data_IF_798645262528
#
_entry.id   IF_798645262528
#
_cell.length_a   1.000
_cell.length_b   1.000
_cell.length_c   1.000
_cell.angle_alpha   90.00
_cell.angle_beta   90.00
_cell.angle_gamma   90.00
#
_symmetry.space_group_name_H-M   'P 1'
#
loop_
_entity.id
_entity.type
_entity.pdbx_description
1 polymer ?
#
# COMPACT_ATOMS: atom_id res chain seq x y z
N UNK A 1 17.87 -5.44 -19.47
CA UNK A 1 16.82 -6.09 -19.13
C UNK A 1 15.47 -5.28 -19.46
N UNK A 2 14.16 -6.61 -19.21
CA UNK A 2 13.15 -6.27 -19.77
C UNK A 2 12.75 -6.29 -18.58
N UNK A 3 12.04 -5.13 -17.57
CA UNK A 3 11.17 -5.31 -16.98
C UNK A 3 9.50 -4.90 -16.94
N UNK A 4 8.68 -5.48 -16.30
CA UNK A 4 7.21 -5.62 -16.74
C UNK A 4 6.61 -4.95 -15.53
N UNK A 5 5.75 -4.05 -15.78
CA UNK A 5 4.89 -3.09 -14.38
C UNK A 5 3.35 -3.67 -14.93
N UNK A 6 3.16 -2.93 -13.71
CA UNK A 6 1.45 -2.85 -13.77
C UNK A 6 0.96 -1.88 -13.08
N UNK A 7 -0.09 -1.24 -13.72
CA UNK A 7 -0.87 0.38 -12.69
C UNK A 7 -2.05 0.02 -13.13
N UNK A 8 -3.09 0.26 -12.23
CA UNK A 8 -4.05 0.58 -11.82
C UNK A 8 -4.03 2.16 -11.80
N UNK A 9 -5.96 2.39 -12.10
CA UNK A 9 -6.00 4.04 -12.40
C UNK A 9 -7.51 4.26 -11.42
N UNK A 10 -7.94 5.40 -11.22
CA UNK A 10 -9.34 6.10 -11.08
C UNK A 10 -9.55 6.09 -12.49
N UNK A 11 -10.94 5.47 -12.67
CA UNK A 11 -11.43 4.85 -13.87
C UNK A 11 -12.54 6.22 -14.38
N UNK A 12 -13.00 6.60 -13.03
CA UNK A 12 -14.18 7.36 -13.07
C UNK A 12 -15.31 7.20 -14.12
N UNK A 13 -15.59 6.20 -14.51
CA UNK A 13 -16.50 6.29 -15.27
C UNK A 13 -16.06 5.91 -16.85
N UNK A 14 -14.99 6.50 -17.29
CA UNK A 14 -14.18 7.12 -18.43
C UNK A 14 -13.81 5.26 -19.05
N UNK A 15 -14.10 5.27 -20.51
CA UNK A 15 -13.83 3.79 -21.03
C UNK A 15 -12.76 4.03 -21.34
N UNK A 16 -12.22 2.81 -21.61
CA UNK A 16 -10.41 3.01 -21.82
C UNK A 16 -9.23 2.57 -20.86
N UNK A 17 -9.97 3.29 -19.40
CA UNK A 17 -9.33 3.75 -18.80
C UNK A 17 -9.61 2.02 -17.87
N UNK A 18 -8.23 1.88 -16.91
CA UNK A 18 -8.19 0.28 -16.01
C UNK A 18 -7.28 -0.16 -15.55
N UNK A 19 -6.84 -1.80 -15.75
CA UNK A 19 -5.72 -1.68 -15.15
C UNK A 19 -4.88 -1.87 -16.33
N UNK A 20 -3.39 -1.06 -16.57
CA UNK A 20 -2.44 -1.58 -17.57
C UNK A 20 -0.91 -1.99 -17.74
N UNK A 21 -0.80 -2.88 -18.46
CA UNK A 21 0.44 -3.84 -18.41
C UNK A 21 1.70 -3.30 -19.67
N UNK A 22 2.94 -2.69 -18.74
CA UNK A 22 4.06 -1.77 -19.05
C UNK A 22 4.91 -2.59 -19.58
N UNK A 23 5.87 -2.72 -20.58
CA UNK A 23 6.99 -3.07 -20.61
C UNK A 23 7.91 -2.15 -20.70
N UNK A 24 9.57 -2.35 -19.86
CA UNK A 24 10.58 -1.07 -19.64
C UNK A 24 11.53 -1.78 -20.42
N UNK A 25 12.12 -1.54 -21.46
CA UNK A 25 13.57 -1.90 -21.95
C UNK A 25 14.30 -1.08 -22.36
N UNK A 26 15.58 -0.67 -21.60
CA UNK A 26 16.63 -0.19 -21.83
C UNK A 26 16.23 1.86 -21.25
N UNK A 27 15.63 1.62 -22.36
CA UNK A 27 14.88 3.56 -21.98
C UNK A 27 13.46 3.67 -21.74
N UNK A 28 12.94 2.86 -22.51
CA UNK A 28 11.55 3.24 -23.69
C UNK A 28 10.36 2.52 -22.60
N UNK A 29 9.36 2.89 -21.92
CA UNK A 29 8.28 2.23 -21.24
C UNK A 29 7.29 1.84 -22.18
N UNK A 30 6.96 1.22 -22.75
CA UNK A 30 5.75 0.61 -23.61
C UNK A 30 4.37 0.28 -22.73
N UNK A 31 3.29 0.45 -23.01
CA UNK A 31 1.92 -0.19 -22.68
C UNK A 31 1.97 -1.37 -23.53
N UNK A 32 2.00 -2.41 -22.83
CA UNK A 32 1.79 -3.26 -23.91
C UNK A 32 0.21 -3.92 -24.01
N UNK A 33 -0.14 -4.13 -23.12
CA UNK A 33 -1.76 -4.26 -22.53
C UNK A 33 -2.21 -3.68 -21.70
N UNK A 34 -4.10 -3.44 -22.00
CA UNK A 34 -4.63 -3.00 -21.16
C UNK A 34 -5.84 -3.93 -20.89
N UNK A 35 -6.45 -3.93 -19.57
CA UNK A 35 -7.38 -4.26 -19.11
C UNK A 35 -8.88 -3.54 -18.83
N UNK A 36 -9.57 -2.54 -19.96
CA UNK A 36 -10.92 -2.05 -19.14
C UNK A 36 -12.00 -2.82 -18.99
N UNK A 37 -12.86 -1.14 -18.58
CA UNK A 37 -14.38 -1.85 -17.84
C UNK A 37 -14.21 -2.42 -16.63
N UNK A 38 -12.72 -2.18 -15.60
CA UNK A 38 -12.89 -2.33 -14.30
C UNK A 38 -13.08 -0.86 -13.77
N UNK A 39 -13.61 -0.91 -12.46
CA UNK A 39 -14.27 0.56 -11.90
C UNK A 39 -13.21 0.88 -10.86
N UNK A 40 -12.53 1.69 -11.04
CA UNK A 40 -11.85 2.36 -10.09
C UNK A 40 -10.31 1.19 -9.46
N UNK A 41 -9.90 0.04 -10.27
CA UNK A 41 -8.86 -0.48 -10.17
C UNK A 41 -7.28 0.60 -9.35
N UNK A 42 -7.63 1.00 -8.25
CA UNK A 42 -6.38 1.73 -7.82
C UNK A 42 -5.44 1.11 -7.23
N UNK A 43 -5.49 -0.01 -6.88
CA UNK A 43 -4.56 -0.84 -6.25
C UNK A 43 -4.44 -2.76 -6.70
N UNK A 44 -3.05 -2.38 -7.64
CA UNK A 44 -2.68 -4.03 -8.02
C UNK A 44 -1.82 -4.47 -7.19
N UNK A 45 -2.20 -6.47 -7.38
CA UNK A 45 -1.23 -6.68 -6.52
C UNK A 45 -0.89 -8.18 -7.18
N UNK A 46 0.61 -8.27 -8.13
CA UNK A 46 0.89 -9.06 -8.41
C UNK A 46 1.63 -10.15 -8.07
N UNK A 47 1.10 -11.35 -8.60
CA UNK A 47 1.48 -12.44 -8.08
C UNK A 47 1.63 -13.19 -8.90
N UNK A 48 3.09 -13.66 -9.53
CA UNK A 48 3.66 -14.94 -10.75
C UNK A 48 3.12 -14.71 -11.47
N UNK A 49 1.62 -15.80 -12.05
CA UNK A 49 0.74 -15.43 -13.33
C UNK A 49 -0.59 -14.82 -13.11
N UNK A 50 -0.70 -13.73 -11.87
CA UNK A 50 -2.05 -13.13 -11.32
C UNK A 50 -1.61 -11.69 -10.82
N UNK A 51 -2.94 -11.18 -11.33
CA UNK A 51 -2.93 -9.99 -10.79
C UNK A 51 -4.47 -9.57 -10.29
N UNK A 52 -4.19 -9.24 -8.90
CA UNK A 52 -5.04 -9.11 -8.21
C UNK A 52 -5.99 -7.47 -8.28
N UNK A 53 -6.51 -7.29 -8.20
CA UNK A 53 -6.80 -5.79 -8.53
C UNK A 53 -7.93 -4.94 -7.32
N UNK A 54 -8.46 -4.23 -6.66
CA UNK A 54 -9.43 -3.59 -6.09
C UNK A 54 -10.34 -3.26 -7.31
N UNK A 55 -11.66 -3.20 -6.87
CA UNK A 55 -12.33 -2.06 -7.02
C UNK A 55 -12.68 -0.76 -6.15
N UNK A 56 -12.22 0.09 -5.98
CA UNK A 56 -12.29 1.28 -5.06
C UNK A 56 -13.79 2.20 -5.32
N UNK A 57 -14.67 1.63 -4.57
CA UNK A 57 -16.19 2.64 -4.66
C UNK A 57 -16.56 2.72 -3.07
N UNK A 58 -17.12 4.28 -2.98
CA UNK A 58 -17.26 4.55 -1.93
C UNK A 58 -18.38 4.10 -1.12
N UNK A 59 -19.04 2.99 -1.89
CA UNK A 59 -20.52 2.28 -1.67
C UNK A 59 -20.72 1.06 -1.71
N UNK A 60 -19.53 0.33 -1.98
CA UNK A 60 -19.33 -1.19 -2.13
C UNK A 60 -18.05 -1.36 -2.53
N UNK A 61 -17.77 -2.96 -2.24
CA UNK A 61 -16.35 -2.91 -2.68
C UNK A 61 -16.34 -4.60 -3.22
N UNK A 62 -15.41 -4.87 -4.26
CA UNK A 62 -14.81 -5.54 -5.64
C UNK A 62 -13.76 -6.22 -5.52
N UNK A 63 -13.28 -7.38 -6.30
CA UNK A 63 -11.99 -7.56 -6.23
C UNK A 63 -12.23 -8.29 -7.38
N UNK A 64 -11.09 -8.28 -8.44
CA UNK A 64 -10.73 -8.89 -9.67
C UNK A 64 -9.54 -9.39 -9.35
N UNK A 65 -9.62 -10.97 -10.01
CA UNK A 65 -8.19 -11.69 -10.41
C UNK A 65 -8.53 -11.73 -11.94
N UNK A 66 -6.94 -11.60 -12.34
CA UNK A 66 -6.77 -11.87 -13.62
C UNK A 66 -5.39 -12.46 -13.82
N UNK A 67 -5.24 -13.42 -15.00
CA UNK A 67 -3.98 -14.24 -15.37
C UNK A 67 -3.70 -14.03 -16.69
N UNK A 68 -3.02 -14.25 -16.88
CA UNK A 68 -1.57 -14.60 -18.23
C UNK A 68 -0.83 -15.40 -18.14
N UNK A 69 -0.74 -15.69 -19.43
CA UNK A 69 0.41 -16.68 -20.36
C UNK A 69 1.18 -15.98 -20.62
N UNK A 70 2.70 -16.25 -20.96
CA UNK A 70 3.53 -15.71 -21.80
C UNK A 70 3.43 -15.51 -22.64
N UNK A 71 3.34 -14.12 -23.55
CA UNK A 71 3.02 -13.60 -24.35
C UNK A 71 1.32 -13.24 -25.15
N UNK A 72 0.54 -13.83 -23.98
CA UNK A 72 -1.26 -14.29 -24.54
C UNK A 72 -1.61 -13.08 -23.39
N UNK A 73 -3.01 -12.36 -23.90
CA UNK A 73 -3.69 -11.60 -23.28
C UNK A 73 -4.22 -11.81 -22.02
N UNK A 74 -4.53 -10.85 -21.34
CA UNK A 74 -5.12 -11.20 -19.45
C UNK A 74 -6.25 -11.65 -19.38
N UNK A 75 -6.58 -12.75 -18.84
CA UNK A 75 -8.20 -13.18 -18.83
C UNK A 75 -8.19 -13.13 -17.21
N UNK A 76 -9.87 -12.65 -17.06
CA UNK A 76 -10.56 -12.32 -16.15
C UNK A 76 -10.85 -14.05 -15.74
N UNK A 77 -10.04 -14.20 -14.40
CA UNK A 77 -10.26 -15.41 -13.78
C UNK A 77 -11.87 -15.67 -13.04
N UNK A 78 -11.54 -14.46 -12.02
CA UNK A 78 -13.21 -14.26 -11.46
C UNK A 78 -13.22 -12.51 -11.09
N UNK A 79 -14.19 -12.08 -10.67
CA UNK A 79 -14.60 -10.93 -10.23
C UNK A 79 -15.97 -11.06 -9.15
N UNK A 80 -15.56 -10.75 -7.71
CA UNK A 80 -16.47 -11.01 -6.90
C UNK A 80 -16.77 -9.84 -5.91
N UNK A 81 -17.90 -9.33 -5.74
CA UNK A 81 -18.85 -8.39 -5.02
C UNK A 81 -18.41 -8.89 -3.58
N UNK A 82 -17.63 -7.89 -2.49
CA UNK A 82 -16.91 -8.88 -1.25
C UNK A 82 -17.70 -7.36 -0.11
N UNK A 83 -18.11 -7.95 1.01
CA UNK A 83 -18.26 -6.99 1.99
C UNK A 83 -17.49 -5.67 2.25
N UNK A 84 -18.09 -4.33 2.66
CA UNK A 84 -17.17 -3.35 3.02
C UNK A 84 -16.94 -2.23 1.74
N UNK A 85 -16.54 -1.21 1.90
CA UNK A 85 -16.14 -0.08 0.79
C UNK A 85 -15.16 0.37 0.39
N UNK A 86 -15.03 1.05 -0.68
CA UNK A 86 -13.68 1.83 -0.66
C UNK A 86 -12.54 0.93 -0.58
N UNK A 87 -12.15 -0.71 -1.24
CA UNK A 87 -11.22 -1.26 -1.09
C UNK A 87 -9.90 0.15 -1.65
N UNK A 88 -9.05 0.16 -0.57
CA UNK A 88 -7.57 0.74 -1.75
C UNK A 88 -6.25 0.11 -1.50
N UNK A 89 -6.46 -1.57 -0.82
CA UNK A 89 -4.98 -2.30 -0.68
C UNK A 89 -5.29 -3.38 -0.66
N UNK A 90 -4.50 -4.48 -1.45
CA UNK A 90 -4.15 -5.52 -1.13
C UNK A 90 -2.70 -6.54 -0.89
N UNK A 91 -2.91 -7.56 0.26
CA UNK A 91 -1.81 -8.40 0.37
C UNK A 91 -2.84 -9.45 0.46
N UNK A 92 -1.48 -10.45 -0.01
CA UNK A 92 -1.86 -11.79 -0.27
C UNK A 92 -0.68 -12.24 1.42
N UNK A 93 -1.60 -13.22 2.27
CA UNK A 93 -1.17 -14.29 3.53
C UNK A 93 -1.25 -15.68 2.83
N UNK A 94 -0.55 -16.80 2.64
CA UNK A 94 -1.04 -17.64 2.45
C UNK A 94 -2.09 -17.91 1.55
N UNK A 95 -3.05 -18.63 1.15
CA UNK A 95 -3.91 -18.53 0.53
C UNK A 95 -5.02 -17.66 0.40
N UNK A 96 -5.08 -16.86 1.18
CA UNK A 96 -6.09 -15.61 1.57
C UNK A 96 -5.49 -14.10 1.36
N UNK A 97 -6.12 -13.29 0.21
CA UNK A 97 -5.97 -12.38 0.20
C UNK A 97 -6.88 -11.76 0.91
N UNK A 98 -6.31 -9.95 1.57
CA UNK A 98 -7.14 -9.52 2.36
C UNK A 98 -7.00 -8.11 1.45
N UNK A 99 -8.03 -7.10 1.72
CA UNK A 99 -8.14 -6.19 0.86
C UNK A 99 -8.64 -5.36 2.24
N UNK A 100 -8.35 -3.83 2.26
CA UNK A 100 -8.72 -2.58 3.40
C UNK A 100 -9.16 -2.36 2.45
N UNK A 101 -10.66 -2.06 3.30
CA UNK A 101 -11.74 -0.92 2.49
C UNK A 101 -11.37 0.78 3.26
N UNK A 102 -11.04 1.13 2.95
CA UNK A 102 -10.92 2.72 3.40
C UNK A 102 -12.50 3.09 4.19
N UNK A 103 -13.37 3.55 2.87
CA UNK A 103 -14.77 3.85 3.41
C UNK A 103 -15.73 3.61 4.17
N UNK A 104 -15.51 2.21 3.73
CA UNK A 104 -15.98 1.03 4.86
C UNK A 104 -15.31 0.73 6.42
N UNK A 105 -14.56 1.10 6.37
CA UNK A 105 -13.54 0.92 7.69
C UNK A 105 -13.22 -0.28 7.91
N UNK A 106 -13.49 -1.44 7.10
CA UNK A 106 -13.01 -2.95 6.87
C UNK A 106 -11.87 -3.42 6.51
N UNK A 107 -11.65 -4.80 6.83
CA UNK A 107 -10.70 -5.39 6.65
C UNK A 107 -11.87 -6.76 5.77
N UNK A 108 -11.30 -7.32 4.81
CA UNK A 108 -11.62 -8.43 3.99
C UNK A 108 -11.11 -9.14 3.71
N UNK A 109 -11.04 -10.72 3.92
CA UNK A 109 -10.42 -11.54 3.28
C UNK A 109 -10.95 -12.67 2.27
N UNK A 110 -10.87 -12.96 0.79
CA UNK A 110 -10.83 -13.76 0.22
C UNK A 110 -10.21 -14.80 -0.42
N UNK A 111 -10.56 -15.89 -0.67
CA UNK A 111 -9.71 -17.11 -1.14
C UNK A 111 -8.94 -16.76 -2.51
N UNK A 112 -8.08 -16.93 -2.32
CA UNK A 112 -7.09 -16.14 -3.86
C UNK A 112 -7.04 -17.02 -4.48
N UNK A 113 -7.62 -18.02 -4.39
CA UNK A 113 -8.28 -19.04 -5.95
C UNK A 113 -9.36 -18.82 -6.68
N UNK A 114 -10.41 -18.55 -5.37
CA UNK A 114 -11.79 -18.47 -6.15
C UNK A 114 -12.56 -17.18 -6.01
N UNK A 115 -12.07 -16.01 -5.10
CA UNK A 115 -12.43 -15.03 -4.87
C UNK A 115 -13.58 -15.10 -3.81
N UNK A 116 -13.80 -16.64 -3.36
CA UNK A 116 -15.01 -16.27 -2.14
C UNK A 116 -14.60 -15.46 -0.96
N UNK A 117 -15.49 -14.97 -0.11
CA UNK A 117 -15.75 -14.68 0.88
C UNK A 117 -15.10 -15.37 2.40
N UNK A 118 -13.93 -15.24 3.19
CA UNK A 118 -13.70 -16.39 4.01
C UNK A 118 -13.35 -15.62 5.46
N UNK A 119 -12.91 -13.96 5.29
CA UNK A 119 -12.91 -13.33 6.67
C UNK A 119 -13.77 -11.85 6.41
N UNK A 120 -14.18 -11.51 7.44
CA UNK A 120 -15.19 -10.07 7.49
C UNK A 120 -14.38 -9.64 8.63
N UNK A 121 -14.57 -8.20 8.73
CA UNK A 121 -13.69 -7.28 10.06
C UNK A 121 -14.17 -5.55 10.02
N UNK A 122 -15.35 -5.13 10.56
CA UNK A 122 -15.13 -3.87 10.82
C UNK A 122 -14.75 -3.02 11.89
N UNK A 123 -13.91 -2.20 11.79
CA UNK A 123 -13.25 -1.63 13.02
C UNK A 123 -14.16 0.49 13.16
N UNK A 124 -14.04 0.41 14.38
CA UNK A 124 -14.73 1.77 14.80
C UNK A 124 -13.95 2.52 15.58
N UNK A 125 -14.25 4.01 15.53
CA UNK A 125 -13.55 5.04 16.27
C UNK A 125 -13.42 6.18 15.81
N UNK A 126 -12.68 6.96 16.08
CA UNK A 126 -12.22 8.40 15.30
C UNK A 126 -11.30 8.57 16.09
N UNK A 127 -10.40 9.81 15.28
CA UNK A 127 -9.58 10.65 15.28
C UNK A 127 -9.97 12.23 15.50
N UNK A 128 -8.80 12.80 16.11
CA UNK A 128 -9.20 14.19 16.08
C UNK A 128 -9.70 14.78 15.13
N UNK A 129 -9.29 14.76 13.53
CA UNK A 129 -9.18 15.40 12.48
C UNK A 129 -11.03 14.88 11.62
N UNK A 130 -11.69 15.93 12.16
CA UNK A 130 -13.07 15.70 12.13
C UNK A 130 -13.43 15.22 10.44
N UNK A 131 -12.75 15.92 9.54
CA UNK A 131 -12.89 15.41 8.09
C UNK A 131 -12.13 14.53 7.18
N UNK A 132 -11.26 13.91 8.10
CA UNK A 132 -10.89 12.73 7.58
C UNK A 132 -10.44 11.67 8.71
N UNK A 133 -10.97 11.64 9.89
CA UNK A 133 -10.90 10.71 11.04
C UNK A 133 -12.34 10.79 11.47
N UNK A 134 -13.64 10.78 10.91
CA UNK A 134 -14.17 10.92 11.29
C UNK A 134 -15.41 9.67 11.90
N UNK A 135 -14.58 8.17 10.96
CA UNK A 135 -14.88 6.77 11.38
C UNK A 135 -13.13 6.51 11.22
N UNK A 136 -13.31 4.42 11.26
CA UNK A 136 -12.45 4.53 11.10
C UNK A 136 -12.18 4.38 9.66
N UNK A 137 -10.99 4.03 9.10
CA UNK A 137 -10.19 3.84 7.85
C UNK A 137 -9.20 3.03 7.82
N UNK A 138 -9.50 1.93 7.11
CA UNK A 138 -8.70 0.98 6.86
C UNK A 138 -7.67 0.86 5.71
N UNK A 139 -6.71 1.11 5.57
CA UNK A 139 -5.63 1.88 4.72
C UNK A 139 -4.68 0.97 3.86
N UNK A 140 -4.55 0.37 4.64
CA UNK A 140 -3.19 -1.40 4.07
C UNK A 140 -3.03 -1.94 5.49
N UNK A 141 -2.62 -3.39 5.08
CA UNK A 141 -2.60 -4.59 5.47
C UNK A 141 -1.19 -4.79 5.32
N UNK A 142 -0.54 -5.92 6.20
CA UNK A 142 1.05 -6.49 5.80
C UNK A 142 1.16 -7.70 6.88
N UNK A 143 1.56 -8.65 6.24
CA UNK A 143 2.14 -10.06 7.35
C UNK A 143 3.26 -9.78 7.74
N UNK A 144 3.16 -10.01 8.78
CA UNK A 144 4.89 -10.03 9.68
C UNK A 144 5.69 -10.81 8.91
N UNK A 145 7.32 -10.29 9.23
CA UNK A 145 8.20 -10.95 8.69
C UNK A 145 8.34 -12.16 8.75
N UNK A 146 7.94 -12.86 10.22
CA UNK A 146 7.59 -14.51 10.61
C UNK A 146 6.65 -15.06 10.13
N UNK A 147 5.92 -14.58 9.11
CA UNK A 147 4.49 -14.54 9.23
C UNK A 147 3.49 -15.33 10.08
N UNK A 148 3.62 -14.86 11.21
CA UNK A 148 2.78 -15.20 12.45
C UNK A 148 1.41 -13.94 12.63
N UNK A 149 1.50 -12.69 11.94
CA UNK A 149 0.17 -12.04 12.43
C UNK A 149 0.08 -11.40 11.46
N UNK A 150 -1.10 -10.74 10.83
CA UNK A 150 -1.08 -9.25 10.65
C UNK A 150 -1.65 -8.32 10.87
N UNK A 151 -0.31 -6.87 10.15
CA UNK A 151 -1.01 -5.77 11.06
C UNK A 151 -1.32 -4.99 9.88
N UNK A 152 -2.61 -4.10 10.43
CA UNK A 152 -3.18 -3.51 9.86
C UNK A 152 -3.11 -1.61 10.13
N UNK A 153 -3.06 -0.67 9.05
CA UNK A 153 -3.08 0.52 9.42
C UNK A 153 -4.30 1.03 9.18
N UNK A 154 -4.89 1.88 10.51
CA UNK A 154 -6.05 2.77 10.58
C UNK A 154 -5.49 3.71 10.66
N UNK A 155 -6.09 5.00 9.67
CA UNK A 155 -6.28 5.87 9.84
C UNK A 155 -6.84 7.08 10.26
N UNK A 156 -7.72 6.31 10.39
CA UNK A 156 -9.05 6.91 11.13
C UNK A 156 -9.26 6.92 12.76
N UNK A 157 -8.65 5.94 12.78
CA UNK A 157 -8.36 5.79 14.44
C UNK A 157 -6.99 5.92 15.06
N UNK A 158 -6.07 6.74 14.28
CA UNK A 158 -4.60 6.78 14.74
C UNK A 158 -3.61 5.30 15.30
N UNK A 159 -4.34 4.18 14.42
CA UNK A 159 -4.10 3.07 15.03
C UNK A 159 -3.27 1.95 14.06
N UNK A 160 -2.11 1.27 14.66
CA UNK A 160 -1.67 -0.19 14.02
C UNK A 160 -2.71 -1.17 14.77
N UNK A 161 -3.52 -2.16 13.83
CA UNK A 161 -3.55 -3.35 14.85
C UNK A 161 -2.58 -4.19 14.64
N UNK A 162 -3.08 -5.30 15.19
CA UNK A 162 -2.26 -6.92 15.04
C UNK A 162 -2.80 -7.54 15.55
N UNK A 163 -2.89 -8.92 14.35
CA UNK A 163 -4.01 -10.15 14.30
C UNK A 163 -3.02 -11.49 14.24
N UNK A 164 -3.48 -12.38 15.22
CA UNK A 164 -2.62 -13.62 14.59
C UNK A 164 -3.54 -14.66 13.94
N UNK A 165 -2.56 -14.81 12.79
CA UNK A 165 -2.55 -15.78 11.58
C UNK A 165 -3.12 -16.66 12.03
N UNK A 166 -4.21 -17.42 11.98
CA UNK A 166 -4.69 -18.70 12.20
C UNK A 166 -4.72 -19.62 10.76
N UNK A 167 -5.02 -20.66 11.12
CA UNK A 167 -5.34 -21.29 9.67
C UNK A 167 -6.33 -21.19 9.08
N UNK A 168 -6.83 -21.09 8.00
CA UNK A 168 -7.68 -20.73 7.40
C UNK A 168 -7.52 -19.39 6.67
N UNK A 169 -6.68 -18.95 7.52
CA UNK A 169 -6.85 -16.95 7.47
C UNK A 169 -7.79 -16.33 8.12
N UNK A 170 -7.96 -17.22 9.40
CA UNK A 170 -9.10 -16.09 10.19
C UNK A 170 -7.98 -15.22 11.06
N UNK A 171 -8.47 -14.35 11.94
CA UNK A 171 -7.78 -13.74 12.02
C UNK A 171 -8.11 -13.10 14.19
N UNK A 172 -7.65 -13.49 14.60
CA UNK A 172 -7.86 -13.25 16.02
C UNK A 172 -6.42 -11.77 16.63
N UNK A 173 -7.48 -11.17 16.91
CA UNK A 173 -6.40 -9.84 17.80
C UNK A 173 -5.29 -10.64 19.07
N UNK A 174 -4.38 -9.60 18.74
CA UNK A 174 -3.20 -10.54 19.51
C UNK A 174 -3.66 -9.93 20.85
N UNK A 175 -3.36 -11.05 21.58
CA UNK A 175 -3.64 -10.70 23.44
C UNK A 175 -3.04 -9.85 24.28
N UNK A 176 -1.24 -10.00 23.36
CA UNK A 176 -0.38 -8.82 24.02
C UNK A 176 -0.31 -7.62 23.82
N UNK A 177 -0.48 -7.65 22.55
CA UNK A 177 -0.48 -5.97 21.61
C UNK A 177 -1.31 -6.08 20.59
N UNK A 178 -3.12 -5.90 21.39
CA UNK A 178 -3.73 -5.42 20.22
C UNK A 178 -4.00 -4.44 18.83
N UNK A 179 -3.18 -3.60 19.61
CA UNK A 179 -2.87 -2.11 18.90
C UNK A 179 -1.55 -1.48 19.33
N UNK A 180 -1.38 -0.07 18.50
CA UNK A 180 -0.57 0.67 18.71
C UNK A 180 -1.05 1.93 18.39
N UNK A 181 -1.06 2.83 19.28
CA UNK A 181 -1.24 4.20 19.30
C UNK A 181 -0.50 5.03 18.77
N UNK A 182 -0.31 5.75 17.27
CA UNK A 182 0.63 6.37 16.74
C UNK A 182 -0.17 8.38 17.71
N UNK A 183 0.69 9.30 17.05
CA UNK A 183 0.43 10.59 17.52
C UNK A 183 -1.01 10.66 17.13
N UNK A 184 -2.09 11.54 17.70
CA UNK A 184 -3.16 12.59 17.78
C UNK A 184 -2.97 13.30 16.24
N UNK A 185 -3.65 12.43 15.22
CA UNK A 185 -4.24 13.39 13.99
C UNK A 185 -2.87 12.73 12.91
N UNK A 186 -2.43 11.56 13.59
CA UNK A 186 -0.97 11.44 11.96
C UNK A 186 -1.78 10.54 11.19
N UNK A 187 -2.96 9.66 11.27
CA UNK A 187 -3.58 8.86 10.16
C UNK A 187 -2.33 7.95 9.50
N UNK A 188 -2.51 6.73 10.27
CA UNK A 188 -1.11 5.66 9.84
C UNK A 188 -1.73 5.32 7.83
N UNK A 189 -0.93 4.37 7.27
CA UNK A 189 -1.37 4.83 5.89
C UNK A 189 -0.62 3.32 5.57
N UNK A 190 0.82 3.60 4.98
CA UNK A 190 1.64 2.55 4.34
C UNK A 190 2.85 2.01 5.25
N UNK A 191 2.97 0.83 5.31
CA UNK A 191 3.79 1.01 6.25
C UNK A 191 5.28 -0.55 5.14
N UNK A 192 6.75 -0.97 5.76
CA UNK A 192 7.61 -1.66 5.35
C UNK A 192 8.49 -2.07 6.36
N UNK A 193 8.51 -3.35 6.27
CA UNK A 193 9.42 -3.91 7.40
C UNK A 193 10.39 -4.01 6.67
N UNK A 194 11.72 -3.83 7.26
CA UNK A 194 12.99 -4.14 6.74
C UNK A 194 13.10 -5.63 7.01
N UNK A 195 14.17 -6.69 5.65
CA UNK A 195 14.09 -7.24 5.15
C UNK A 195 14.54 -8.17 6.55
N UNK A 196 15.56 -8.13 7.58
CA UNK A 196 16.08 -8.54 8.71
C UNK A 196 15.06 -8.75 9.77
N UNK A 197 13.76 -8.09 9.76
CA UNK A 197 12.53 -8.40 10.33
C UNK A 197 12.60 -7.91 11.99
N UNK A 198 13.47 -7.44 12.00
CA UNK A 198 13.36 -6.48 13.82
C UNK A 198 12.64 -4.80 13.11
N UNK A 199 12.78 -4.36 12.58
CA UNK A 199 12.25 -3.06 11.77
C UNK A 199 11.08 -2.97 10.74
N UNK A 200 10.06 -1.76 11.64
CA UNK A 200 9.19 -1.23 10.59
C UNK A 200 9.03 0.03 10.51
N UNK A 201 8.67 0.31 9.19
CA UNK A 201 9.20 1.90 8.81
C UNK A 201 6.97 2.32 8.55
N UNK A 202 6.52 3.50 9.27
CA UNK A 202 5.30 3.78 9.14
C UNK A 202 5.17 5.11 8.43
N UNK A 203 4.78 5.66 7.19
CA UNK A 203 4.28 6.40 7.01
C UNK A 203 2.73 6.78 7.31
N UNK A 204 2.40 8.01 8.13
CA UNK A 204 1.61 8.93 8.56
C UNK A 204 0.94 10.11 7.66
N UNK A 205 -0.54 9.28 6.62
CA UNK A 205 -1.04 10.52 5.72
C UNK A 205 -0.86 11.65 6.32
N UNK A 206 -1.45 12.23 7.36
CA UNK A 206 -2.12 13.20 7.47
C UNK A 206 -1.11 14.41 8.24
N UNK A 207 -0.21 14.02 8.37
CA UNK A 207 1.14 15.02 9.37
C UNK A 207 2.35 14.58 8.42
N UNK A 208 2.12 14.01 6.92
CA UNK A 208 3.37 13.58 6.60
C UNK A 208 4.74 13.34 7.82
N UNK A 209 4.85 12.10 8.75
CA UNK A 209 5.39 11.66 9.35
C UNK A 209 5.97 10.46 9.14
N UNK A 210 7.02 10.02 8.94
CA UNK A 210 7.54 8.62 8.87
C UNK A 210 8.18 8.53 10.52
N UNK A 211 7.78 7.23 10.83
CA UNK A 211 7.23 6.59 12.05
C UNK A 211 8.49 5.27 12.06
N UNK A 212 9.40 5.15 12.88
CA UNK A 212 10.29 3.96 13.22
C UNK A 212 9.73 3.17 14.31
N UNK A 213 9.44 1.88 13.84
CA UNK A 213 9.62 0.94 15.26
C UNK A 213 10.41 -0.19 15.22
N UNK A 214 10.91 -0.73 16.03
CA UNK A 214 11.32 -1.61 17.00
C UNK A 214 10.38 -2.98 16.62
N UNK A 215 10.79 -3.66 15.94
CA UNK A 215 9.64 -4.99 15.87
C UNK A 215 10.44 -6.31 16.72
N UNK A 216 10.08 -6.61 18.12
CA UNK A 216 10.93 -7.74 18.44
C UNK A 216 9.88 -8.53 19.70
N UNK A 217 10.08 -9.52 19.63
CA UNK A 217 9.09 -10.66 20.01
C UNK A 217 7.57 -10.36 19.97
N UNK A 218 7.22 -9.89 18.84
CA UNK A 218 5.75 -9.71 18.12
C UNK A 218 5.45 -8.31 18.46
N UNK A 219 6.35 -7.51 19.31
CA UNK A 219 5.73 -5.87 19.74
C UNK A 219 6.17 -4.98 19.31
N UNK A 220 5.92 -4.26 18.82
CA UNK A 220 6.42 -2.75 18.14
C UNK A 220 6.62 -2.05 19.23
N UNK A 221 7.30 -1.11 19.25
CA UNK A 221 7.74 -0.13 19.99
C UNK A 221 8.76 1.03 19.23
N UNK A 222 7.95 2.35 19.25
CA UNK A 222 8.28 3.63 18.53
C UNK A 222 9.56 3.77 18.90
N UNK A 223 10.55 3.96 18.03
CA UNK A 223 12.36 4.65 18.51
C UNK A 223 12.41 5.59 18.18
N UNK A 224 11.42 6.21 16.63
CA UNK A 224 12.11 7.20 16.01
C UNK A 224 10.67 7.85 15.39
N UNK A 225 10.95 9.14 14.79
CA UNK A 225 9.97 9.90 14.01
C UNK A 225 10.64 11.19 13.51
N UNK A 226 10.69 11.28 11.86
CA UNK A 226 11.21 12.14 11.08
C UNK A 226 9.99 12.39 10.09
N UNK A 227 10.13 14.15 10.43
CA UNK A 227 8.87 14.65 9.50
C UNK A 227 9.24 14.74 7.81
N UNK A 228 8.38 14.40 6.95
CA UNK A 228 8.55 14.64 5.40
C UNK A 228 8.17 15.45 5.06
N UNK A 229 7.74 17.06 5.69
CA UNK A 229 7.53 18.59 5.39
C UNK A 229 8.90 19.22 5.57
N UNK A 230 9.11 19.71 4.53
CA UNK A 230 10.06 21.32 4.98
C UNK A 230 9.32 22.65 4.63
N UNK A 231 10.39 23.74 5.34
CA UNK A 231 9.65 24.95 4.76
C UNK A 231 9.40 25.05 3.09
N UNK A 232 8.34 25.61 3.22
CA UNK A 232 7.45 25.92 1.74
C UNK A 232 6.68 25.18 1.26
N UNK A 233 6.71 23.88 1.87
CA UNK A 233 5.71 22.51 0.98
C UNK A 233 4.40 22.95 1.57
N UNK A 234 3.42 23.09 0.41
CA UNK A 234 2.02 23.01 0.11
C UNK A 234 1.56 22.17 1.64
N UNK A 235 0.44 23.30 2.59
CA UNK A 235 -0.34 23.13 3.94
C UNK A 235 -1.07 21.38 3.37
N UNK A 236 -1.33 21.22 2.09
CA UNK A 236 -2.29 19.85 2.13
C UNK A 236 -1.11 18.80 1.62
N UNK A 237 -0.12 18.88 1.66
CA UNK A 237 0.83 17.81 1.50
C UNK A 237 0.62 16.66 2.45
N UNK A 238 0.82 15.33 2.03
CA UNK A 238 -0.08 14.18 2.53
C UNK A 238 1.20 12.94 1.93
N UNK A 239 1.84 11.99 2.99
CA UNK A 239 2.76 11.23 2.63
C UNK A 239 2.02 10.07 2.17
N UNK A 240 2.43 9.24 0.88
CA UNK A 240 1.20 8.31 0.41
C UNK A 240 2.04 7.04 0.71
N UNK A 241 3.31 6.94 -0.17
CA UNK A 241 3.37 5.26 -0.35
C UNK A 241 5.20 4.90 0.60
N UNK A 242 5.46 3.95 0.67
CA UNK A 242 6.58 3.48 1.51
C UNK A 242 7.31 2.24 1.16
N UNK A 243 8.42 2.09 0.35
CA UNK A 243 9.00 1.32 0.10
C UNK A 243 10.42 0.60 0.07
N UNK A 244 11.23 -0.44 0.89
CA UNK A 244 12.73 -0.51 1.03
C UNK A 244 13.11 -1.27 -0.44
N UNK A 245 14.22 -1.33 -0.91
CA UNK A 245 14.94 -1.81 -1.35
C UNK A 245 15.38 -3.25 -0.74
N UNK A 246 15.19 -4.05 -1.67
CA UNK A 246 15.18 -5.89 -1.46
C UNK A 246 16.11 -6.10 -0.13
N UNK A 247 17.53 -5.18 -0.40
CA UNK A 247 18.50 -5.53 0.31
C UNK A 247 18.53 -4.99 1.65
N UNK A 248 17.50 -4.08 2.25
CA UNK A 248 17.11 -3.41 2.87
C UNK A 248 18.28 -2.10 3.26
N UNK A 249 18.75 -1.66 2.22
CA UNK A 249 19.72 -0.83 2.42
C UNK A 249 19.04 0.69 2.03
N UNK A 250 18.17 0.92 1.46
CA UNK A 250 17.31 2.35 1.32
C UNK A 250 15.74 2.43 1.55
N UNK A 251 15.71 3.47 1.48
CA UNK A 251 14.20 3.57 2.16
C UNK A 251 13.62 4.59 1.66
N UNK A 252 12.23 4.56 0.90
CA UNK A 252 12.43 5.60 -0.19
C UNK A 252 10.12 5.93 0.77
N UNK A 253 10.03 7.05 0.23
CA UNK A 253 8.95 7.61 0.70
C UNK A 253 8.18 8.94 -0.35
N UNK A 254 7.12 8.64 -1.16
CA UNK A 254 6.73 9.54 -1.65
C UNK A 254 5.51 10.54 -0.92
N UNK A 255 5.62 11.86 -1.18
CA UNK A 255 4.63 12.68 -0.38
C UNK A 255 4.04 13.80 -1.43
N UNK A 256 2.45 13.72 -1.84
CA UNK A 256 1.66 14.13 -2.53
C UNK A 256 1.71 15.47 -2.43
N UNK A 257 0.90 16.53 -3.11
CA UNK A 257 1.42 17.94 -2.76
C UNK A 257 2.87 18.56 -3.06
N UNK A 258 3.59 18.05 -2.11
CA UNK A 258 5.09 18.21 -2.13
C UNK A 258 5.75 17.67 -3.48
N UNK A 259 4.60 16.58 -4.13
CA UNK A 259 5.41 16.27 -5.43
C UNK A 259 6.79 15.48 -5.36
N UNK A 260 7.23 14.80 -4.43
CA UNK A 260 8.32 14.47 -4.35
C UNK A 260 8.71 13.38 -3.37
N UNK A 261 9.96 12.17 -3.89
CA UNK A 261 10.65 11.13 -3.05
C UNK A 261 11.50 11.33 -2.47
N UNK A 262 11.15 11.11 -0.97
CA UNK A 262 12.64 10.95 -0.41
C UNK A 262 13.34 10.17 -0.42
N UNK A 263 14.32 9.85 -0.21
CA UNK A 263 15.62 8.22 -0.17
C UNK A 263 15.86 8.82 1.12
N UNK A 264 16.27 7.49 2.15
CA UNK A 264 16.85 7.20 3.40
C UNK A 264 17.95 6.43 2.68
N UNK A 265 18.65 6.21 3.54
CA UNK A 265 19.87 5.30 3.66
C UNK A 265 19.95 4.74 5.21
N UNK A 266 19.67 3.21 4.79
CA UNK A 266 19.20 2.70 6.07
C UNK A 266 20.39 2.39 6.98
N UNK A 267 20.53 2.33 8.15
CA UNK A 267 22.04 2.61 8.98
C UNK A 267 21.69 1.73 10.03
N UNK A 268 22.64 1.01 10.47
CA UNK A 268 23.07 0.02 11.73
C UNK A 268 21.83 -0.83 11.58
N UNK A 269 22.04 -1.68 10.61
CA UNK A 269 21.23 -2.74 10.62
C UNK A 269 19.67 -2.25 10.78
N UNK A 270 19.06 -1.28 10.19
CA UNK A 270 17.68 -1.09 10.50
C UNK A 270 17.11 0.03 11.42
N UNK A 271 18.40 0.40 12.13
CA UNK A 271 17.90 1.20 13.38
C UNK A 271 18.16 2.92 13.42
N UNK A 272 18.94 3.16 12.47
CA UNK A 272 18.49 4.70 11.71
C UNK A 272 18.51 4.81 10.35
N UNK A 273 17.53 6.30 10.14
CA UNK A 273 17.57 6.80 8.93
C UNK A 273 18.87 8.13 8.67
N UNK A 274 19.30 7.78 7.66
CA UNK A 274 20.11 9.45 6.93
C UNK A 274 19.68 9.47 5.98
N UNK A 275 19.11 11.14 6.04
CA UNK A 275 17.77 11.38 4.56
C UNK A 275 19.08 11.62 3.85
N UNK A 276 18.93 10.88 2.30
CA UNK A 276 20.17 11.31 1.33
C UNK A 276 19.81 12.50 0.36
N UNK A 277 18.68 12.43 0.34
CA UNK A 277 17.93 13.51 -0.49
C UNK A 277 16.37 13.52 -0.54
N UNK A 278 15.89 14.71 -1.58
CA UNK A 278 14.43 14.32 -1.77
C UNK A 278 14.57 14.77 -3.03
N UNK A 279 13.93 14.39 -3.69
CA UNK A 279 13.77 14.31 -5.68
C UNK A 279 11.86 14.54 -5.58
N UNK A 280 12.23 15.59 -7.00
CA UNK A 280 10.94 15.33 -7.50
C UNK A 280 10.63 14.55 -8.24
N UNK A 281 9.02 14.23 -8.30
CA UNK A 281 8.66 13.05 -9.19
C UNK A 281 8.24 13.17 -10.69
N UNK A 282 8.59 14.58 -11.04
CA UNK A 282 8.56 14.89 -12.70
C UNK A 282 6.73 14.68 -13.01
N UNK A 283 6.13 14.94 -11.92
CA UNK A 283 4.83 15.07 -11.94
C UNK A 283 3.43 15.51 -10.76
N UNK A 284 2.68 15.50 -10.46
CA UNK A 284 1.76 15.81 -9.33
C UNK A 284 1.45 14.41 -8.86
N UNK A 285 1.13 14.78 -7.26
CA UNK A 285 0.44 13.60 -6.79
C UNK A 285 0.60 12.18 -6.77
N UNK A 286 1.94 12.11 -6.13
CA UNK A 286 2.72 10.51 -6.28
C UNK A 286 2.16 9.69 -5.47
N UNK A 287 1.09 9.26 -5.75
CA UNK A 287 0.16 8.08 -4.67
C UNK A 287 0.91 6.71 -4.22
N UNK A 288 1.95 6.61 -5.50
CA UNK A 288 2.59 5.32 -5.60
C UNK A 288 3.77 4.78 -5.77
N UNK A 289 4.42 4.12 -5.87
CA UNK A 289 5.26 3.78 -6.44
C UNK A 289 5.87 2.16 -6.44
N UNK A 290 7.04 1.85 -7.37
CA UNK A 290 7.47 0.56 -7.42
C UNK A 290 9.08 0.47 -7.29
N UNK A 291 9.57 -0.10 -6.97
CA UNK A 291 10.89 -0.29 -7.32
C UNK A 291 11.31 -1.79 -8.08
N UNK A 292 12.13 -1.59 -8.69
CA UNK A 292 12.94 -2.46 -9.67
C UNK A 292 13.58 -3.68 -8.77
N UNK A 293 13.29 -4.99 -9.15
CA UNK A 293 13.13 -6.70 -8.59
C UNK A 293 14.86 -6.04 -7.73
N UNK A 294 15.83 -5.50 -8.64
CA UNK A 294 17.34 -5.28 -8.40
C UNK A 294 17.24 -3.96 -7.85
N UNK A 295 16.78 -3.14 -7.57
CA UNK A 295 16.65 -1.98 -6.84
C UNK A 295 17.34 -0.61 -7.62
N UNK A 296 17.15 -0.44 -9.10
CA UNK A 296 18.21 0.27 -9.87
C UNK A 296 17.24 1.49 -10.35
N UNK A 297 15.95 0.49 -10.39
CA UNK A 297 14.74 1.82 -11.17
C UNK A 297 13.56 2.14 -9.96
N UNK A 298 12.58 3.37 -10.00
CA UNK A 298 11.84 3.57 -9.40
C UNK A 298 10.98 4.35 -10.04
N UNK A 299 9.82 3.08 -10.57
CA UNK A 299 8.78 3.87 -11.34
C UNK A 299 7.47 4.42 -10.16
N UNK A 300 7.16 5.71 -10.43
CA UNK A 300 6.64 6.65 -9.72
C UNK A 300 4.97 6.71 -10.23
N UNK A 301 3.93 6.49 -10.26
CA UNK A 301 2.62 6.73 -10.73
C UNK A 301 2.19 8.29 -9.92
N UNK A 302 1.91 9.01 -10.59
CA UNK A 302 1.45 10.86 -10.33
C UNK A 302 0.02 10.76 -10.98
N UNK A 303 -0.85 10.82 -9.56
CA UNK A 303 -2.12 10.55 -10.28
C UNK A 303 -2.77 11.74 -10.67
N UNK A 304 -3.01 12.85 -10.21
CA UNK A 304 -3.29 13.99 -10.30
C UNK A 304 -2.25 14.35 -11.81
N UNK A 305 -1.27 14.28 -12.29
CA UNK A 305 -0.76 14.41 -13.58
C UNK A 305 -1.07 13.68 -14.73
N UNK A 306 -1.74 12.06 -14.18
CA UNK A 306 -1.48 10.94 -14.95
C UNK A 306 -0.62 10.69 -16.06
N UNK A 307 0.64 10.65 -15.29
CA UNK A 307 1.86 10.29 -15.16
C UNK A 307 2.26 9.48 -14.89
N UNK A 308 3.17 8.19 -15.68
CA UNK A 308 4.32 7.61 -14.83
C UNK A 308 5.42 7.38 -15.41
N UNK A 309 6.66 8.20 -14.22
CA UNK A 309 7.90 8.43 -15.21
C UNK A 309 8.41 7.32 -14.23
N UNK A 310 10.00 7.10 -14.69
CA UNK A 310 10.48 5.70 -14.50
C UNK A 310 12.28 6.88 -14.14
N UNK A 311 12.54 6.65 -12.73
CA UNK A 311 14.08 7.14 -12.21
C UNK A 311 14.94 6.02 -12.45
#
# INVERSE_FOLDING_TARGET
>A
MNYQLYTGAYTNGQPGAGVAFWGFDASVLTEVRRVAGLRNPSYVLPKGKRLYAVEELPDRAGIVCLSWEEGGAPQLIWHRGVPGAGLCHLTLSGPVLYASGYDGGTLTGVEAASGEPCYFQEFHGHGPNAARQEKAHIHSCQESPDGSRLLVADLGTDRMYQFLLQEEGKLVPDGEQPWIQTGPGQGPRHFAFHPNGKWMYLVTELDSSLLMYRYENHRLEQVGEYSLLEAGDPEESLAADIHLTGDGRFLYVSVRGADCLYCFQVEEDGASLKQLGRFSTEGSWPRNFSLSPDGKLVAVANQQAGSLVIF
#
